data_IF_674601370470
#
_entry.id   IF_674601370470
#
_cell.length_a   1.000
_cell.length_b   1.000
_cell.length_c   1.000
_cell.angle_alpha   90.00
_cell.angle_beta   90.00
_cell.angle_gamma   90.00
#
_symmetry.space_group_name_H-M   'P 1'
#
loop_
_entity.id
_entity.type
_entity.pdbx_description
1 polymer ?
#
# COMPACT_ATOMS: atom_id res chain seq x y z
N UNK A 1 -25.99 -5.27 1.11
CA UNK A 1 -25.12 -5.74 1.85
C UNK A 1 -23.80 -5.57 1.95
N UNK A 2 -24.05 -5.71 3.37
CA UNK A 2 -22.54 -4.91 4.13
C UNK A 2 -21.62 -5.59 4.17
N UNK A 3 -20.70 -5.72 3.04
CA UNK A 3 -19.22 -6.33 3.59
C UNK A 3 -18.52 -5.92 4.45
N UNK A 4 -17.72 -6.50 5.02
CA UNK A 4 -17.15 -5.76 6.04
C UNK A 4 -15.84 -6.37 5.43
N UNK A 5 -15.07 -5.30 5.26
CA UNK A 5 -13.63 -5.01 4.90
C UNK A 5 -12.64 -5.18 6.05
N UNK A 6 -13.43 -6.11 7.17
CA UNK A 6 -12.35 -6.34 8.33
C UNK A 6 -11.76 -7.59 8.28
N UNK A 7 -11.66 -8.68 6.76
CA UNK A 7 -10.58 -9.56 6.77
C UNK A 7 -10.03 -9.63 5.77
N UNK A 8 -9.65 -8.31 4.99
CA UNK A 8 -9.21 -8.85 3.52
C UNK A 8 -7.68 -8.34 4.30
N UNK A 9 -7.20 -7.49 5.32
CA UNK A 9 -5.92 -7.32 5.07
C UNK A 9 -4.86 -7.63 6.19
N UNK A 10 -5.70 -8.68 6.74
CA UNK A 10 -4.66 -9.50 8.20
C UNK A 10 -3.78 -10.41 7.43
N UNK A 11 -3.89 -10.65 5.87
CA UNK A 11 -2.37 -11.84 5.77
C UNK A 11 -1.67 -11.65 4.51
N UNK A 12 -1.59 -10.16 4.30
CA UNK A 12 -0.35 -9.84 3.19
C UNK A 12 1.26 -9.44 3.53
N UNK A 13 0.96 -8.82 4.66
CA UNK A 13 2.70 -8.18 5.14
C UNK A 13 3.27 -8.78 6.38
N UNK A 14 2.93 -9.98 6.78
CA UNK A 14 3.86 -10.88 8.07
C UNK A 14 4.73 -10.92 7.37
N UNK A 15 5.44 -11.37 6.51
CA UNK A 15 6.90 -11.77 6.17
C UNK A 15 7.91 -10.81 4.97
N UNK A 16 8.41 -9.74 5.69
CA UNK A 16 9.24 -9.73 5.21
C UNK A 16 10.24 -9.57 6.41
N UNK A 17 11.02 -10.18 6.75
CA UNK A 17 12.71 -10.69 7.49
C UNK A 17 13.23 -9.72 6.73
N UNK A 18 13.76 -8.21 7.16
CA UNK A 18 15.23 -7.72 6.00
C UNK A 18 15.85 -7.75 7.72
N UNK A 19 17.14 -8.60 7.17
CA UNK A 19 18.19 -8.43 8.12
C UNK A 19 18.83 -7.25 7.27
N UNK A 20 18.58 -6.63 9.01
CA UNK A 20 19.60 -5.26 9.38
C UNK A 20 20.80 -5.72 9.47
N UNK A 21 21.95 -6.23 8.75
CA UNK A 21 23.40 -6.32 9.58
C UNK A 21 23.82 -5.22 10.39
N UNK A 22 23.77 -5.20 11.71
CA UNK A 22 24.41 -4.05 12.59
C UNK A 22 25.86 -4.43 12.33
N UNK A 23 26.16 -3.71 11.42
CA UNK A 23 27.85 -3.24 11.69
C UNK A 23 28.25 -2.54 13.22
N UNK A 24 28.56 -3.27 13.92
CA UNK A 24 29.36 -2.66 15.29
C UNK A 24 30.49 -2.16 14.46
N UNK A 25 30.69 -1.11 14.10
CA UNK A 25 31.51 -0.03 13.37
C UNK A 25 31.36 1.08 14.50
N UNK A 26 32.73 1.68 14.93
CA UNK A 26 33.61 2.59 16.14
C UNK A 26 32.77 3.86 15.39
N UNK A 27 31.76 4.72 15.60
CA UNK A 27 31.19 5.35 14.66
C UNK A 27 29.59 5.66 14.85
N UNK A 28 28.51 5.18 16.30
CA UNK A 28 27.51 5.36 15.93
C UNK A 28 26.76 6.30 15.53
N UNK A 29 26.31 6.37 14.07
CA UNK A 29 25.25 7.40 14.23
C UNK A 29 24.07 6.67 14.99
N UNK A 30 23.44 7.42 16.52
CA UNK A 30 22.83 7.08 17.07
C UNK A 30 21.16 6.81 16.17
N UNK A 31 20.70 5.49 16.05
CA UNK A 31 19.69 5.40 15.33
C UNK A 31 18.45 6.32 15.40
N UNK A 32 17.69 7.04 15.07
CA UNK A 32 16.95 7.56 14.19
C UNK A 32 15.75 6.92 14.23
N UNK A 33 14.45 6.92 15.24
CA UNK A 33 13.04 6.14 14.32
C UNK A 33 12.40 6.73 13.33
N UNK A 34 12.35 8.47 13.77
CA UNK A 34 11.83 9.28 12.76
C UNK A 34 12.45 9.03 11.07
N UNK A 35 13.46 9.17 10.81
CA UNK A 35 14.17 9.07 9.73
C UNK A 35 13.92 7.60 9.06
N UNK A 36 13.99 7.24 10.21
CA UNK A 36 13.55 5.30 9.73
C UNK A 36 12.04 4.99 8.92
N UNK A 37 11.49 5.23 9.99
CA UNK A 37 9.73 5.69 9.58
C UNK A 37 9.65 5.83 8.29
N UNK A 38 10.30 7.25 8.16
CA UNK A 38 9.87 8.03 6.78
C UNK A 38 10.92 7.03 5.42
N UNK A 39 11.93 6.50 5.49
CA UNK A 39 12.40 5.99 5.09
C UNK A 39 11.35 4.63 4.26
N UNK A 40 11.12 3.65 5.76
CA UNK A 40 10.34 2.52 5.30
C UNK A 40 9.00 2.90 4.34
N UNK A 41 8.10 4.17 5.20
CA UNK A 41 6.89 4.35 3.79
C UNK A 41 7.92 4.85 2.96
N UNK A 42 8.57 5.72 2.44
CA UNK A 42 8.95 6.07 0.82
C UNK A 42 9.54 5.24 0.25
N UNK A 43 9.89 3.73 1.01
CA UNK A 43 10.09 2.78 -0.02
C UNK A 43 9.21 2.12 -0.08
N UNK A 44 8.23 1.59 1.20
CA UNK A 44 7.09 0.83 0.72
C UNK A 44 5.76 1.34 -0.26
N UNK A 45 5.16 2.69 -0.31
CA UNK A 45 4.20 2.89 -0.95
C UNK A 45 4.89 4.05 -2.08
N UNK A 46 5.67 4.75 -1.94
CA UNK A 46 6.35 5.55 -3.28
C UNK A 46 7.36 5.31 -4.23
N UNK A 47 7.71 3.90 -3.83
CA UNK A 47 8.64 3.06 -4.40
C UNK A 47 9.81 4.19 -4.57
N UNK A 48 10.35 4.88 -3.66
CA UNK A 48 11.44 5.86 -2.94
C UNK A 48 12.67 5.36 -2.30
N UNK A 49 13.69 4.88 -2.42
CA UNK A 49 14.57 3.95 -2.35
C UNK A 49 15.79 5.07 -1.38
N UNK A 50 15.82 6.30 -2.12
CA UNK A 50 16.98 6.95 -1.82
C UNK A 50 16.89 7.12 0.36
N UNK A 51 16.11 7.13 0.71
CA UNK A 51 16.51 7.32 2.20
C UNK A 51 16.98 5.79 2.78
N UNK A 52 15.85 5.04 2.12
CA UNK A 52 16.42 3.46 2.99
C UNK A 52 17.46 3.18 2.49
N UNK A 53 18.31 3.76 1.06
CA UNK A 53 19.81 3.42 1.15
C UNK A 53 20.64 3.95 1.92
N UNK A 54 20.38 5.44 1.78
CA UNK A 54 21.42 6.26 2.45
C UNK A 54 21.33 5.96 4.36
N UNK A 55 20.43 5.47 4.55
CA UNK A 55 20.07 5.18 6.05
C UNK A 55 21.07 3.70 6.17
N UNK A 56 21.27 3.05 5.20
CA UNK A 56 22.05 1.74 5.48
C UNK A 56 20.80 0.61 5.93
N UNK A 57 19.66 1.06 6.01
CA UNK A 57 18.38 0.19 6.50
C UNK A 57 18.61 -1.22 5.41
N UNK A 58 18.93 -1.23 4.45
CA UNK A 58 19.22 -2.36 3.17
C UNK A 58 19.46 -1.99 2.42
N UNK A 59 19.42 -2.77 1.28
CA UNK A 59 19.91 -2.51 -0.23
C UNK A 59 18.47 -2.08 -0.73
N UNK A 60 18.77 -0.96 -2.16
CA UNK A 60 17.70 -1.24 -3.07
C UNK A 60 17.02 -2.34 -3.77
N UNK A 61 17.22 -3.52 -3.95
CA UNK A 61 16.64 -4.53 -4.00
C UNK A 61 15.70 -5.53 -3.30
N UNK A 62 16.27 -5.40 -1.95
CA UNK A 62 15.47 -5.80 -0.72
C UNK A 62 14.07 -4.35 -0.75
N UNK A 63 14.13 -3.18 -0.76
CA UNK A 63 13.39 -2.08 -0.63
C UNK A 63 12.47 -2.03 -1.65
N UNK A 64 13.28 -2.53 -3.38
CA UNK A 64 12.24 -2.86 -4.46
C UNK A 64 11.57 -3.99 -4.12
N UNK A 65 11.99 -5.10 -3.51
CA UNK A 65 10.76 -6.10 -3.00
C UNK A 65 9.80 -5.85 -2.63
N UNK A 66 10.26 -5.20 -1.28
CA UNK A 66 9.37 -4.56 -0.41
C UNK A 66 8.17 -4.18 -1.22
N UNK A 67 8.24 -3.09 -1.90
CA UNK A 67 7.35 -2.26 -2.44
C UNK A 67 6.51 -3.22 -3.61
N UNK A 68 7.24 -3.91 -4.34
CA UNK A 68 6.58 -4.93 -5.06
C UNK A 68 5.72 -5.91 -4.45
N UNK A 69 5.95 -6.33 -3.42
CA UNK A 69 5.63 -7.56 -2.69
C UNK A 69 4.02 -6.15 -2.13
N UNK A 70 3.90 -5.33 -1.48
CA UNK A 70 3.18 -4.62 -1.06
C UNK A 70 1.74 -4.09 -2.29
N UNK A 71 2.60 -3.42 -3.27
CA UNK A 71 1.59 -3.53 -4.46
C UNK A 71 0.92 -4.77 -5.13
N UNK A 72 1.17 -6.08 -5.22
CA UNK A 72 1.15 -7.03 -5.06
C UNK A 72 -0.02 -7.39 -4.21
N UNK A 73 -0.10 -7.67 -2.88
CA UNK A 73 -0.99 -7.91 -1.59
C UNK A 73 -2.16 -6.68 -1.54
N UNK A 74 -2.08 -5.27 -2.50
CA UNK A 74 -3.05 -4.56 -3.05
C UNK A 74 -3.72 -4.79 -3.87
N UNK A 75 -3.43 -5.83 -5.11
CA UNK A 75 -3.95 -6.24 -6.29
C UNK A 75 -4.59 -7.40 -5.58
N UNK A 76 -4.26 -8.54 -4.70
CA UNK A 76 -4.54 -10.26 -4.41
C UNK A 76 -5.92 -9.54 -3.76
N UNK A 77 -5.76 -8.23 -2.98
CA UNK A 77 -6.89 -7.74 -2.13
C UNK A 77 -8.61 -7.22 -3.02
N UNK A 78 -7.89 -6.62 -4.27
CA UNK A 78 -8.52 -6.57 -5.25
C UNK A 78 -9.17 -7.59 -6.00
N UNK A 79 -8.73 -8.12 -6.47
CA UNK A 79 -9.05 -9.60 -6.88
C UNK A 79 -9.75 -10.35 -5.97
N UNK A 80 -9.79 -10.71 -4.75
CA UNK A 80 -10.74 -11.00 -4.03
C UNK A 80 -11.84 -10.16 -3.75
N UNK A 81 -12.20 -8.92 -3.87
CA UNK A 81 -13.58 -8.46 -4.03
C UNK A 81 -14.13 -8.76 -5.26
N UNK A 82 -13.70 -9.09 -6.54
CA UNK A 82 -14.18 -9.69 -7.43
C UNK A 82 -14.36 -11.16 -7.51
N UNK A 83 -14.29 -11.81 -6.46
CA UNK A 83 -14.28 -12.96 -6.47
C UNK A 83 -13.54 -14.28 -7.85
N UNK A 84 -12.84 -13.28 -8.19
CA UNK A 84 -11.83 -13.78 -9.64
C UNK A 84 -10.76 -14.01 -9.57
N UNK A 85 -10.23 -15.21 -10.10
CA UNK A 85 -8.66 -15.11 -10.13
C UNK A 85 -8.53 -13.55 -11.42
N UNK A 86 -7.65 -12.70 -11.63
CA UNK A 86 -7.13 -11.99 -12.60
C UNK A 86 -6.11 -12.58 -13.65
N UNK A 87 -6.04 -12.46 -14.33
CA UNK A 87 -5.06 -12.96 -15.38
C UNK A 87 -3.72 -11.96 -15.16
N UNK A 88 -2.57 -12.82 -15.51
CA UNK A 88 -0.65 -12.13 -15.13
C UNK A 88 -1.29 -10.82 -15.93
N UNK A 89 -1.25 -10.01 -16.73
CA UNK A 89 -1.82 -8.89 -17.65
C UNK A 89 -2.75 -8.16 -16.78
N UNK A 90 -3.33 -8.44 -16.56
CA UNK A 90 -4.75 -7.78 -15.83
C UNK A 90 -3.99 -7.46 -14.16
N UNK A 91 -2.98 -8.16 -13.90
CA UNK A 91 -2.63 -8.25 -12.75
C UNK A 91 -1.59 -6.93 -12.59
N UNK A 92 -0.67 -6.93 -13.36
CA UNK A 92 0.38 -6.14 -13.60
C UNK A 92 -0.28 -5.20 -14.22
N UNK A 93 -1.02 -4.77 -14.96
CA UNK A 93 -1.73 -3.42 -15.27
C UNK A 93 -1.95 -2.52 -13.91
N UNK A 94 -2.82 -3.74 -13.38
CA UNK A 94 -3.59 -3.17 -11.90
C UNK A 94 -2.46 -2.73 -10.78
N UNK A 95 -1.65 -3.28 -10.96
CA UNK A 95 -0.47 -3.15 -9.90
C UNK A 95 0.29 -1.41 -10.66
N UNK A 96 0.50 -1.18 -11.32
CA UNK A 96 1.35 -0.24 -11.97
C UNK A 96 -0.11 0.88 -11.73
N UNK A 97 -0.89 0.75 -12.28
CA UNK A 97 -1.88 2.09 -11.73
C UNK A 97 -1.96 1.57 -10.26
N UNK A 98 -2.07 0.94 -9.42
CA UNK A 98 -1.79 1.17 -7.86
C UNK A 98 -1.14 1.86 -7.20
N UNK A 99 0.64 1.52 -7.96
CA UNK A 99 1.81 2.19 -7.82
C UNK A 99 1.46 3.46 -7.88
N UNK A 100 1.20 3.75 -9.38
CA UNK A 100 0.70 5.55 -9.27
C UNK A 100 -0.06 6.34 -8.41
N UNK A 101 -0.95 5.43 -8.09
CA UNK A 101 -1.90 5.95 -6.58
C UNK A 101 -1.07 6.40 -5.52
N UNK A 102 -0.35 5.07 -4.95
CA UNK A 102 0.82 5.28 -3.95
C UNK A 102 1.71 6.33 -3.89
N UNK A 103 1.99 6.52 -4.96
CA UNK A 103 2.76 7.89 -5.36
C UNK A 103 2.06 9.28 -4.62
N UNK A 104 1.26 9.14 -4.70
CA UNK A 104 -0.19 10.41 -4.09
C UNK A 104 -0.78 10.45 -2.80
N UNK A 105 0.34 9.20 -1.81
CA UNK A 105 0.03 9.31 -0.30
C UNK A 105 0.47 10.29 0.07
N UNK A 106 -0.19 10.96 1.36
CA UNK A 106 0.61 11.66 2.37
C UNK A 106 0.66 11.79 3.62
N UNK A 107 1.37 12.11 4.07
CA UNK A 107 1.96 11.62 5.50
C UNK A 107 3.32 12.57 6.22
N UNK A 108 3.24 12.83 7.43
CA UNK A 108 4.43 13.75 8.01
C UNK A 108 4.88 12.90 8.81
N UNK A 109 5.82 12.64 8.88
CA UNK A 109 6.54 11.68 10.21
C UNK A 109 7.14 12.92 11.18
N UNK A 110 6.65 12.46 12.43
CA UNK A 110 7.02 13.92 13.47
C UNK A 110 8.28 13.23 14.38
N UNK A 111 8.48 14.08 15.29
CA UNK A 111 9.55 13.49 16.52
C UNK A 111 9.42 12.08 17.00
N UNK A 112 10.34 10.84 17.28
CA UNK A 112 10.67 9.74 17.85
C UNK A 112 10.65 9.91 19.28
N UNK A 113 9.83 9.23 20.21
CA UNK A 113 10.08 9.12 21.60
C UNK A 113 10.53 8.38 22.18
N UNK A 114 11.53 7.68 23.09
CA UNK A 114 12.09 6.53 23.35
C UNK A 114 10.78 6.35 24.41
N UNK A 115 10.97 4.88 24.41
CA UNK A 115 9.68 4.17 25.50
C UNK A 115 10.20 3.11 25.71
N UNK A 116 11.48 2.96 26.72
CA UNK A 116 11.65 1.26 27.23
C UNK A 116 12.56 1.20 26.25
N UNK A 117 12.23 0.26 25.46
CA UNK A 117 13.32 -0.37 24.60
C UNK A 117 12.04 -1.16 22.86
N UNK A 118 11.53 0.38 22.54
CA UNK A 118 10.84 0.94 21.80
C UNK A 118 10.91 2.40 21.43
N UNK A 119 10.87 2.52 20.38
CA UNK A 119 10.44 3.91 20.09
C UNK A 119 8.67 4.36 19.22
N UNK A 120 8.27 5.55 20.11
CA UNK A 120 6.99 5.54 19.47
C UNK A 120 7.10 6.78 18.44
N UNK A 121 6.58 6.45 17.84
CA UNK A 121 7.00 8.13 16.44
C UNK A 121 5.51 8.52 15.85
N UNK A 122 5.39 9.69 15.78
CA UNK A 122 4.02 10.45 15.74
C UNK A 122 3.59 10.47 14.50
N UNK A 123 3.07 9.86 13.45
CA UNK A 123 2.60 10.24 12.25
C UNK A 123 1.27 10.81 11.73
N UNK A 124 1.85 11.87 11.02
CA UNK A 124 0.21 12.71 10.98
C UNK A 124 0.52 11.70 8.96
N UNK A 125 -1.29 11.77 8.79
CA UNK A 125 -1.76 11.24 7.91
C UNK A 125 -2.78 11.83 6.97
N UNK A 126 -2.58 12.17 5.88
CA UNK A 126 -3.91 12.79 4.91
C UNK A 126 -4.47 11.86 4.36
N UNK A 127 -5.20 10.91 4.89
CA UNK A 127 -5.87 9.85 3.85
C UNK A 127 -6.19 10.06 2.59
N UNK A 128 -5.45 9.21 1.77
CA UNK A 128 -6.29 9.50 0.03
C UNK A 128 -7.16 8.62 -0.21
N UNK A 129 -8.30 9.84 -0.78
CA UNK A 129 -9.57 8.63 -0.91
C UNK A 129 -9.92 7.90 -2.19
N UNK A 130 -9.76 6.51 -1.86
CA UNK A 130 -9.38 5.49 -2.63
C UNK A 130 -11.07 5.04 -2.37
N UNK A 131 -11.09 4.30 -1.82
CA UNK A 131 -12.13 3.02 -1.11
C UNK A 131 -13.55 3.91 -1.97
N UNK A 132 -13.76 5.13 -2.26
CA UNK A 132 -15.46 5.90 -2.38
C UNK A 132 -15.11 5.42 -3.94
N UNK A 133 -14.50 4.73 -4.86
CA UNK A 133 -14.63 4.42 -6.11
C UNK A 133 -15.40 3.22 -6.43
N UNK A 134 -15.22 2.43 -5.08
CA UNK A 134 -15.93 0.99 -5.26
C UNK A 134 -17.57 1.45 -4.75
N UNK A 135 -17.65 2.75 -4.19
CA UNK A 135 -18.84 3.05 -3.53
C UNK A 135 -19.49 4.24 -4.05
N UNK A 136 -18.97 4.73 -5.53
CA UNK A 136 -19.80 5.44 -6.30
C UNK A 136 -20.63 4.82 -7.07
N UNK A 137 -21.55 5.59 -7.38
CA UNK A 137 -22.92 5.20 -7.85
C UNK A 137 -22.64 5.88 -9.47
N UNK A 138 -21.84 6.54 -9.91
CA UNK A 138 -20.99 6.92 -11.29
C UNK A 138 -20.26 5.45 -11.49
N UNK A 139 -19.67 5.16 -10.98
CA UNK A 139 -18.39 4.15 -11.77
C UNK A 139 -19.40 2.90 -11.59
N UNK A 140 -20.47 2.72 -10.68
CA UNK A 140 -21.29 1.12 -10.82
C UNK A 140 -21.93 1.68 -12.30
N UNK A 141 -22.53 2.46 -12.38
CA UNK A 141 -23.03 2.63 -13.62
C UNK A 141 -22.77 2.01 -14.62
N UNK A 142 -21.28 3.11 -14.67
CA UNK A 142 -20.07 2.81 -15.90
C UNK A 142 -19.75 1.27 -16.09
N UNK A 143 -19.49 0.71 -14.72
CA UNK A 143 -19.64 -0.65 -15.02
C UNK A 143 -20.61 -1.76 -15.22
N UNK A 144 -21.90 -1.28 -14.97
CA UNK A 144 -23.19 -2.47 -15.67
C UNK A 144 -23.43 -1.61 -17.50
N UNK A 145 -22.52 -0.45 -17.76
CA UNK A 145 -22.86 -0.10 -18.63
C UNK A 145 -21.94 -1.06 -19.72
N UNK A 146 -20.60 -1.01 -19.23
CA UNK A 146 -19.53 -1.83 -20.14
C UNK A 146 -19.91 -3.09 -19.94
N UNK A 147 -20.28 -4.11 -18.67
CA UNK A 147 -21.13 -5.16 -18.82
C UNK A 147 -21.55 -5.51 -19.96
N UNK A 148 -22.86 -4.76 -19.77
CA UNK A 148 -23.86 -4.64 -21.05
C UNK A 148 -23.22 -4.49 -22.40
N UNK A 149 -22.74 -3.31 -22.92
CA UNK A 149 -21.63 -3.74 -23.97
C UNK A 149 -21.29 -4.67 -24.66
N UNK A 150 -20.44 -4.99 -23.86
CA UNK A 150 -19.31 -6.24 -23.72
C UNK A 150 -20.57 -7.62 -24.55
N UNK A 151 -21.63 -7.82 -23.44
CA UNK A 151 -22.33 -8.81 -23.75
C UNK A 151 -23.65 -8.49 -25.17
N UNK A 152 -24.24 -7.61 -25.19
CA UNK A 152 -24.13 -6.96 -26.98
C UNK A 152 -23.31 -7.54 -28.11
N UNK A 153 -22.15 -6.99 -27.55
CA UNK A 153 -20.85 -7.24 -29.07
C UNK A 153 -20.82 -8.82 -29.10
N UNK A 154 -21.06 -9.55 -27.75
CA UNK A 154 -20.71 -10.85 -28.54
C UNK A 154 -21.32 -11.39 -26.58
N UNK A 155 -22.15 -12.22 -27.42
CA UNK A 155 -23.24 -13.35 -26.71
C UNK A 155 -22.68 -14.41 -25.59
N UNK A 156 -21.39 -14.49 -26.48
CA UNK A 156 -20.67 -15.81 -25.92
C UNK A 156 -19.56 -15.51 -25.08
N UNK A 157 -19.39 -14.27 -25.06
CA UNK A 157 -18.43 -13.59 -23.93
C UNK A 157 -18.01 -14.03 -22.64
N UNK A 158 -16.66 -14.75 -22.71
CA UNK A 158 -16.82 -15.57 -21.24
C UNK A 158 -16.35 -14.22 -19.72
N UNK A 159 -16.30 -15.20 -18.85
CA UNK A 159 -16.31 -14.46 -17.45
C UNK A 159 -14.92 -13.48 -17.71
N UNK A 160 -13.70 -14.08 -18.07
CA UNK A 160 -12.58 -14.16 -18.01
C UNK A 160 -12.18 -12.59 -18.73
N UNK A 161 -13.23 -12.67 -20.14
CA UNK A 161 -12.83 -11.14 -20.91
C UNK A 161 -14.04 -10.00 -20.31
N UNK A 162 -14.99 -10.31 -19.38
CA UNK A 162 -15.68 -9.42 -18.84
C UNK A 162 -15.12 -8.89 -17.63
N UNK A 163 -14.38 -9.47 -17.49
CA UNK A 163 -13.29 -9.35 -15.99
C UNK A 163 -12.13 -8.16 -16.76
N UNK A 164 -11.52 -8.42 -18.06
CA UNK A 164 -10.57 -7.61 -18.36
C UNK A 164 -11.38 -6.22 -18.53
N UNK A 165 -12.49 -6.37 -19.17
CA UNK A 165 -13.43 -5.18 -19.18
C UNK A 165 -13.76 -3.94 -17.22
N UNK A 166 -13.91 -5.08 -16.73
CA UNK A 166 -13.68 -4.21 -15.45
C UNK A 166 -12.89 -3.74 -15.20
N UNK A 167 -11.73 -4.45 -14.85
CA UNK A 167 -9.95 -4.31 -14.62
C UNK A 167 -9.72 -3.25 -15.42
N UNK A 168 -9.74 -2.84 -16.72
CA UNK A 168 -9.51 -1.31 -17.78
C UNK A 168 -10.74 -0.61 -17.03
N UNK A 169 -11.59 -0.56 -16.64
CA UNK A 169 -12.36 0.70 -16.27
C UNK A 169 -11.49 0.87 -14.72
N UNK A 170 -11.20 0.05 -14.15
CA UNK A 170 -10.73 0.28 -12.84
C UNK A 170 -9.86 1.55 -12.61
N UNK A 171 -8.77 0.76 -13.86
CA UNK A 171 -7.53 1.48 -13.86
C UNK A 171 -7.90 2.25 -14.76
N UNK A 172 -8.56 2.57 -15.37
CA UNK A 172 -8.77 3.99 -15.99
C UNK A 172 -9.46 5.26 -14.96
N UNK A 173 -10.04 4.67 -13.71
CA UNK A 173 -10.19 4.95 -12.50
C UNK A 173 -9.70 5.71 -11.98
N UNK A 174 -8.27 4.44 -11.32
CA UNK A 174 -7.06 5.06 -10.70
C UNK A 174 -6.34 5.90 -11.13
N UNK A 175 -6.50 6.16 -12.67
CA UNK A 175 -5.74 6.82 -13.57
C UNK A 175 -6.11 8.38 -13.26
N UNK A 176 -7.43 8.69 -13.11
CA UNK A 176 -8.56 9.68 -12.82
C UNK A 176 -7.99 10.27 -11.57
N UNK A 177 -8.15 9.41 -10.53
CA UNK A 177 -7.72 9.45 -8.59
C UNK A 177 -6.17 10.01 -8.77
N UNK A 178 -5.16 9.81 -9.91
CA UNK A 178 -3.99 10.05 -10.03
C UNK A 178 -3.47 11.66 -10.27
N UNK A 179 -4.63 11.86 -10.84
CA UNK A 179 -4.79 13.39 -11.98
C UNK A 179 -5.09 13.96 -10.72
N UNK A 180 -5.97 13.73 -10.18
CA UNK A 180 -6.72 15.04 -9.06
C UNK A 180 -6.40 14.32 -8.23
N UNK A 181 -6.01 14.23 -7.00
CA UNK A 181 -6.04 12.82 -5.76
C UNK A 181 -6.61 14.02 -4.62
N UNK A 182 -8.08 13.09 -3.71
CA UNK A 182 -9.04 13.98 -2.91
C UNK A 182 -7.99 13.16 -1.66
N UNK A 183 -8.31 14.02 -1.15
CA UNK A 183 -7.84 13.84 0.71
C UNK A 183 -9.13 13.70 1.47
N UNK A 184 -9.27 12.83 2.57
CA UNK A 184 -9.38 13.50 4.03
C UNK A 184 -8.81 13.97 5.06
N UNK A 185 -9.73 14.35 5.81
CA UNK A 185 -9.43 15.37 7.03
C UNK A 185 -8.24 14.25 7.88
N UNK A 186 -6.70 15.17 7.87
CA UNK A 186 -5.30 15.07 8.80
C UNK A 186 -5.99 14.49 9.90
N UNK A 187 -5.51 12.77 9.89
CA UNK A 187 -5.57 12.25 11.39
C UNK A 187 -4.34 12.03 11.79
N UNK A 188 -4.05 11.94 12.93
CA UNK A 188 -2.81 11.36 13.67
C UNK A 188 -2.67 10.26 14.67
N UNK A 189 -1.43 9.07 14.03
CA UNK A 189 -1.42 8.23 14.68
C UNK A 189 0.30 7.81 15.22
N UNK A 190 0.54 6.99 16.13
CA UNK A 190 1.41 6.87 16.81
C UNK A 190 1.90 5.23 15.97
N UNK A 191 3.12 5.28 15.54
CA UNK A 191 3.86 4.50 15.00
C UNK A 191 4.91 3.42 15.95
N UNK A 192 4.78 2.11 16.12
CA UNK A 192 5.74 1.67 17.06
C UNK A 192 6.92 1.44 16.56
N UNK A 193 7.83 1.15 16.71
CA UNK A 193 9.36 0.75 16.06
C UNK A 193 10.10 0.22 17.40
N UNK A 194 10.25 -1.02 16.93
CA UNK A 194 10.47 -1.95 18.03
C UNK A 194 11.89 -3.07 17.43
N UNK A 195 12.31 -3.71 18.62
CA UNK A 195 13.56 -4.58 17.72
C UNK A 195 13.11 -5.94 18.25
N UNK A 196 13.18 -6.60 16.86
CA UNK A 196 13.27 -8.13 16.71
C UNK A 196 13.45 -9.18 17.48
N UNK A 197 13.82 -10.67 17.08
CA UNK A 197 14.20 -11.45 18.21
C UNK A 197 15.54 -11.33 17.93
N UNK A 198 16.46 -10.72 16.64
CA UNK A 198 17.71 -10.29 15.92
C UNK A 198 18.42 -9.12 16.46
N UNK A 199 17.39 -8.57 17.07
CA UNK A 199 17.79 -7.47 17.69
C UNK A 199 18.19 -6.17 17.10
N UNK A 200 17.42 -6.17 15.86
CA UNK A 200 17.27 -5.10 14.70
C UNK A 200 16.07 -4.50 14.94
N UNK A 201 16.00 -3.09 14.29
CA UNK A 201 14.75 -2.35 14.10
C UNK A 201 13.46 -2.68 13.07
N UNK A 202 12.54 -2.92 13.46
CA UNK A 202 11.51 -2.86 12.81
C UNK A 202 10.35 -1.62 13.00
N UNK A 203 9.43 -1.75 12.23
CA UNK A 203 7.88 -1.09 12.59
C UNK A 203 6.93 -2.73 13.10
N UNK A 204 6.45 -2.76 13.92
CA UNK A 204 5.66 -3.32 14.43
C UNK A 204 4.49 -3.57 13.71
N UNK A 205 3.97 -4.83 13.88
CA UNK A 205 2.67 -5.73 12.88
C UNK A 205 1.26 -4.59 12.76
N UNK A 206 1.33 -4.49 13.94
CA UNK A 206 -0.26 -3.48 14.62
C UNK A 206 0.30 -2.25 13.67
N UNK A 207 1.19 -2.14 13.74
CA UNK A 207 1.57 0.09 13.10
C UNK A 207 1.61 -0.31 11.73
N UNK A 208 2.20 -1.24 11.16
CA UNK A 208 2.31 -1.42 9.73
C UNK A 208 0.30 -1.31 9.19
N UNK A 209 -0.63 -2.05 10.04
CA UNK A 209 -1.88 -2.15 9.82
C UNK A 209 -3.05 -1.15 10.30
N UNK A 210 -2.03 -0.37 11.31
CA UNK A 210 -2.55 0.93 11.05
C UNK A 210 -2.44 2.05 10.13
N UNK A 211 -1.12 1.99 9.72
CA UNK A 211 -0.55 2.74 8.27
C UNK A 211 -1.50 2.67 7.36
N UNK A 212 -1.27 0.81 7.03
CA UNK A 212 -2.02 0.98 5.49
C UNK A 212 -3.39 1.50 5.92
N UNK A 213 -4.64 1.25 6.58
CA UNK A 213 -5.48 1.32 6.71
C UNK A 213 -5.95 3.08 7.25
N UNK A 214 -4.70 4.25 6.92
CA UNK A 214 -4.69 5.22 6.88
C UNK A 214 -4.33 5.92 5.73
N UNK A 215 -3.43 5.22 5.23
CA UNK A 215 -2.83 5.59 4.14
C UNK A 215 -3.98 5.72 2.80
N UNK A 216 -4.80 4.56 2.96
CA UNK A 216 -5.58 4.31 1.64
C UNK A 216 -7.00 4.03 2.02
N UNK A 217 -8.11 4.70 1.87
CA UNK A 217 -9.38 4.73 2.50
C UNK A 217 -10.90 4.81 1.18
#
# INVERSE_FOLDING_TARGET
MRLSFKKIITTGLALMLLTVLMLTGCGSKQFNAADYVGAMLDASYKGDYGAYTKQDIGKKKDAQKMHEDNLNALVDAFSDVFGSDLDEESKKQLSEAMGTLCEHVQYEVQEATADGSHFNVELKVKPLQFSSVLQDEEFNKAAEEAVKKAIEADQDISSEELMKVLTKLLIDRFDEIAKNPTYADETTMTVVVEKNDQGEYEISTDSWDLIDRALIQ
#
